data_IF_538069621239
#
_entry.id   IF_538069621239
#
_cell.length_a   1.000
_cell.length_b   1.000
_cell.length_c   1.000
_cell.angle_alpha   90.00
_cell.angle_beta   90.00
_cell.angle_gamma   90.00
#
_symmetry.space_group_name_H-M   'P 1'
#
loop_
_entity.id
_entity.type
_entity.pdbx_description
1 polymer ?
#
# COMPACT_ATOMS: atom_id res chain seq x y z
N UNK A 1 -8.51 -5.51 18.97
CA UNK A 1 -8.24 -3.87 18.94
C UNK A 1 -7.39 -3.43 19.89
N UNK A 2 -6.39 -2.84 19.65
CA UNK A 2 -5.86 -1.73 20.34
C UNK A 2 -5.93 -0.61 20.72
N UNK A 3 -5.45 0.39 21.48
CA UNK A 3 -5.95 1.65 21.19
C UNK A 3 -5.75 2.65 20.24
N UNK A 4 -4.47 2.33 19.48
CA UNK A 4 -4.12 2.92 18.30
C UNK A 4 -4.88 2.38 17.23
N UNK A 5 -5.43 1.25 17.00
CA UNK A 5 -5.80 0.57 15.93
C UNK A 5 -7.66 1.15 15.93
N UNK A 6 -8.22 1.25 17.24
CA UNK A 6 -9.63 1.77 17.45
C UNK A 6 -9.04 3.13 16.87
N UNK A 7 -8.13 4.47 17.32
CA UNK A 7 -7.98 5.40 16.84
C UNK A 7 -8.66 6.05 15.57
N UNK A 8 -7.32 4.69 14.89
CA UNK A 8 -7.62 4.55 13.02
C UNK A 8 -9.06 4.15 12.88
N UNK A 9 -9.88 3.46 13.46
CA UNK A 9 -10.65 2.61 13.15
C UNK A 9 -11.69 4.36 13.17
N UNK A 10 -11.89 4.35 14.38
CA UNK A 10 -12.90 6.21 14.15
C UNK A 10 -12.26 6.79 13.63
N UNK A 11 -11.12 7.38 13.38
CA UNK A 11 -10.92 8.62 12.07
C UNK A 11 -11.52 8.06 11.24
N UNK A 12 -11.75 6.76 10.16
CA UNK A 12 -12.13 6.67 9.43
C UNK A 12 -13.26 6.50 9.24
N UNK A 13 -14.48 6.15 10.10
CA UNK A 13 -15.87 6.58 10.63
C UNK A 13 -16.23 8.08 10.31
N UNK A 14 -15.55 9.03 11.55
CA UNK A 14 -15.20 10.40 11.23
C UNK A 14 -15.30 11.32 9.64
N UNK A 15 -14.47 10.37 8.65
CA UNK A 15 -14.35 11.22 7.25
C UNK A 15 -15.30 10.77 6.69
N UNK A 16 -15.96 9.25 6.83
CA UNK A 16 -17.43 8.63 6.03
C UNK A 16 -18.59 9.51 6.47
N UNK A 17 -19.09 10.00 8.10
CA UNK A 17 -20.19 11.09 8.64
C UNK A 17 -19.49 12.25 7.94
N UNK A 18 -18.46 13.25 7.72
CA UNK A 18 -17.86 14.06 7.28
C UNK A 18 -18.39 14.31 5.77
N UNK A 19 -18.29 13.15 4.92
CA UNK A 19 -18.65 12.98 3.91
C UNK A 19 -20.00 13.29 3.57
N UNK A 20 -20.45 12.16 4.06
CA UNK A 20 -22.04 12.01 4.07
C UNK A 20 -22.55 13.66 4.44
N UNK A 21 -22.45 14.40 5.91
CA UNK A 21 -23.15 15.66 6.29
C UNK A 21 -22.59 16.86 4.96
N UNK A 22 -21.28 16.70 4.70
CA UNK A 22 -21.00 18.08 4.17
C UNK A 22 -21.17 17.82 2.70
N UNK A 23 -21.64 16.51 1.87
CA UNK A 23 -22.04 16.07 0.63
C UNK A 23 -20.80 16.43 -0.17
N UNK A 24 -19.89 16.19 0.38
CA UNK A 24 -18.25 15.94 -0.73
C UNK A 24 -17.13 15.39 -0.65
N UNK A 25 -16.59 14.56 -1.35
CA UNK A 25 -15.73 13.37 -1.41
C UNK A 25 -14.84 13.80 0.06
N UNK A 26 -14.57 12.51 0.36
CA UNK A 26 -13.40 12.55 1.37
C UNK A 26 -12.79 11.58 1.76
N UNK A 27 -11.20 11.58 1.46
CA UNK A 27 -9.81 10.71 1.45
C UNK A 27 -9.54 10.64 2.74
N UNK A 28 -9.16 8.83 3.01
CA UNK A 28 -7.97 8.89 4.57
C UNK A 28 -6.53 8.85 3.58
N UNK A 29 -5.41 9.03 4.77
CA UNK A 29 -4.37 8.80 4.30
C UNK A 29 -3.83 7.39 3.85
N UNK A 30 -2.73 6.78 3.14
CA UNK A 30 -2.36 5.83 2.77
C UNK A 30 -2.45 4.35 4.09
N UNK A 31 -3.32 3.06 4.03
CA UNK A 31 -3.66 2.28 4.99
C UNK A 31 -2.55 1.50 4.57
N UNK A 32 -2.01 0.35 5.74
CA UNK A 32 -1.05 -0.98 5.54
C UNK A 32 -2.51 -1.86 5.38
N UNK A 33 -2.22 -2.83 4.97
CA UNK A 33 -3.06 -4.19 4.33
C UNK A 33 -3.55 -4.79 6.54
N UNK A 34 -3.19 -4.34 7.43
CA UNK A 34 -3.95 -5.00 8.38
C UNK A 34 -4.56 -4.25 9.21
N UNK A 35 -4.13 -2.38 8.63
CA UNK A 35 -5.35 -1.40 8.87
C UNK A 35 -6.51 -1.44 8.05
N UNK A 36 -6.41 -1.52 6.95
CA UNK A 36 -7.79 -1.97 5.64
C UNK A 36 -8.43 -2.84 6.41
N UNK A 37 -7.89 -4.12 6.97
CA UNK A 37 -8.85 -5.31 7.33
C UNK A 37 -9.37 -4.94 8.27
N UNK A 38 -8.78 -4.14 9.31
CA UNK A 38 -9.31 -3.85 10.91
C UNK A 38 -10.46 -3.32 10.44
N UNK A 39 -10.04 -1.82 9.72
CA UNK A 39 -11.58 -1.04 9.44
C UNK A 39 -12.20 -1.63 8.91
N UNK A 40 -12.38 -2.67 7.47
CA UNK A 40 -13.53 -3.49 7.18
C UNK A 40 -13.92 -4.21 8.15
N UNK A 41 -13.60 -4.82 8.76
CA UNK A 41 -14.23 -5.71 10.39
C UNK A 41 -15.08 -4.63 11.04
N UNK A 42 -14.45 -3.74 11.53
CA UNK A 42 -14.81 -2.66 12.59
C UNK A 42 -16.16 -1.74 12.35
N UNK A 43 -16.07 -1.70 10.62
CA UNK A 43 -17.09 -0.76 9.77
C UNK A 43 -18.57 -0.93 9.55
N UNK A 44 -18.44 -2.79 9.40
CA UNK A 44 -19.69 -3.08 9.49
C UNK A 44 -20.84 -2.67 10.04
N UNK A 45 -22.10 -3.02 8.88
CA UNK A 45 -23.13 -1.98 9.68
C UNK A 45 -23.12 -0.65 10.53
N UNK A 46 -21.90 -0.10 10.33
CA UNK A 46 -21.59 1.41 11.08
C UNK A 46 -22.00 2.36 10.13
N UNK A 47 -21.60 2.33 8.95
CA UNK A 47 -21.08 3.64 7.64
C UNK A 47 -22.64 4.11 7.48
N UNK A 48 -22.33 5.29 7.75
CA UNK A 48 -23.50 6.33 6.95
C UNK A 48 -23.74 6.18 5.52
N UNK A 49 -24.88 6.84 4.68
CA UNK A 49 -25.23 6.38 3.46
C UNK A 49 -24.02 7.32 2.46
N UNK A 50 -23.00 6.27 2.82
CA UNK A 50 -22.15 7.16 1.67
C UNK A 50 -21.47 6.06 0.64
N UNK A 51 -20.81 5.69 -0.39
CA UNK A 51 -19.99 4.93 -1.54
C UNK A 51 -18.85 4.96 -0.51
N UNK A 52 -17.98 3.23 -1.22
CA UNK A 52 -16.40 3.68 -0.38
C UNK A 52 -15.99 2.89 -1.47
N UNK A 53 -14.87 3.50 -0.99
CA UNK A 53 -13.80 2.36 -2.40
C UNK A 53 -12.52 2.75 -1.53
N UNK A 54 -11.95 1.51 -1.65
CA UNK A 54 -10.50 1.41 -1.66
C UNK A 54 -9.61 1.27 -3.01
N UNK A 55 -8.65 2.68 -3.10
CA UNK A 55 -7.54 3.13 -3.96
C UNK A 55 -6.39 3.28 -3.80
N UNK A 56 -5.36 1.96 -4.05
CA UNK A 56 -4.30 2.10 -4.33
C UNK A 56 -3.49 2.56 -5.77
N UNK A 57 -4.17 2.70 -6.62
CA UNK A 57 -3.86 2.93 -8.09
C UNK A 57 -3.87 2.06 -9.07
N UNK A 58 -3.70 1.15 -8.57
CA UNK A 58 -3.44 -0.28 -9.62
C UNK A 58 -3.99 -1.22 -8.89
N UNK A 59 -4.37 -2.48 -9.02
CA UNK A 59 -4.95 -3.89 -8.68
C UNK A 59 -4.18 -4.68 -7.58
N UNK A 60 -2.96 -4.62 -7.60
CA UNK A 60 -2.50 -5.29 -6.87
C UNK A 60 -2.18 -4.57 -5.47
N UNK A 61 -2.30 -3.06 -5.66
CA UNK A 61 -1.91 -2.10 -4.26
C UNK A 61 -2.07 -2.69 -3.23
N UNK A 62 -0.83 -2.68 -2.39
CA UNK A 62 -1.09 -3.37 -0.66
C UNK A 62 -1.33 -1.93 0.05
N UNK A 63 -0.81 -0.80 -0.65
CA UNK A 63 -1.30 0.45 0.57
C UNK A 63 -2.20 0.82 0.03
N UNK A 64 -3.60 1.24 0.41
CA UNK A 64 -4.52 1.99 0.01
C UNK A 64 -5.39 3.04 0.76
N UNK A 65 -5.72 4.00 -0.08
CA UNK A 65 -6.43 4.84 0.79
C UNK A 65 -8.39 4.63 1.16
N UNK A 66 -8.97 4.62 1.90
CA UNK A 66 -10.14 4.96 1.71
C UNK A 66 -11.13 5.83 1.28
N UNK A 67 -11.50 6.01 -0.04
CA UNK A 67 -12.09 6.95 -0.57
C UNK A 67 -13.94 6.97 -0.62
N UNK A 68 -14.26 8.14 0.05
CA UNK A 68 -15.80 7.84 0.86
C UNK A 68 -16.46 9.08 -0.37
N UNK A 69 -17.30 8.98 -1.11
CA UNK A 69 -18.28 9.58 -1.98
C UNK A 69 -19.63 9.73 -1.30
N UNK A 70 -20.34 10.80 -1.80
CA UNK A 70 -21.76 11.39 -1.33
C UNK A 70 -22.31 10.68 -2.36
N UNK A 71 -23.77 9.82 -1.64
CA UNK A 71 -24.51 9.12 -2.41
C UNK A 71 -25.39 9.79 -3.19
N UNK A 72 -25.70 9.98 -4.38
CA UNK A 72 -26.89 10.57 -5.30
C UNK A 72 -26.02 11.69 -6.20
N UNK A 73 -24.62 12.10 -6.03
CA UNK A 73 -23.78 12.83 -6.58
C UNK A 73 -23.77 12.37 -7.89
N UNK A 74 -23.86 12.75 -9.22
CA UNK A 74 -23.74 12.26 -10.32
C UNK A 74 -22.47 12.69 -10.95
N UNK A 75 -21.06 13.08 -10.10
CA UNK A 75 -20.01 13.04 -10.43
C UNK A 75 -19.01 12.46 -9.94
N UNK A 76 -18.33 12.28 -11.31
CA UNK A 76 -17.53 11.27 -11.14
C UNK A 76 -15.61 11.89 -10.11
N UNK A 77 -15.27 12.21 -9.31
CA UNK A 77 -14.52 12.40 -8.38
C UNK A 77 -13.25 11.40 -8.13
N UNK A 78 -11.91 12.07 -8.73
CA UNK A 78 -11.10 10.76 -9.10
C UNK A 78 -10.34 10.78 -7.37
N UNK A 79 -9.96 9.62 -7.01
CA UNK A 79 -9.42 9.29 -6.04
C UNK A 79 -8.00 10.50 -5.49
N UNK A 80 -7.75 11.05 -4.98
CA UNK A 80 -7.04 12.31 -4.44
C UNK A 80 -5.39 11.58 -4.25
N UNK A 81 -5.22 11.01 -5.37
CA UNK A 81 -3.46 9.94 -5.44
C UNK A 81 -3.35 10.04 -6.57
N UNK A 82 -2.13 10.80 -6.64
CA UNK A 82 -1.20 10.73 -7.91
C UNK A 82 0.20 10.22 -8.35
N UNK A 83 0.15 9.85 -9.12
CA UNK A 83 1.31 8.82 -9.78
C UNK A 83 2.63 9.75 -10.24
N UNK A 84 4.01 9.31 -9.54
CA UNK A 84 4.84 10.12 -10.08
C UNK A 84 6.54 8.86 -10.72
N UNK A 85 6.89 9.40 -11.46
CA UNK A 85 7.90 8.52 -12.14
C UNK A 85 9.03 8.90 -11.28
N UNK A 86 9.86 8.34 -11.08
CA UNK A 86 11.44 8.49 -10.71
C UNK A 86 12.37 8.07 -11.51
N UNK A 87 13.14 8.68 -12.50
CA UNK A 87 14.40 8.46 -13.41
C UNK A 87 15.64 9.13 -12.82
N UNK A 88 16.98 8.22 -12.89
CA UNK A 88 18.24 8.50 -12.83
C UNK A 88 18.54 9.67 -14.23
N UNK A 89 18.69 11.03 -13.83
CA UNK A 89 19.19 12.03 -15.32
C UNK A 89 20.55 10.98 -15.85
N UNK A 90 20.43 10.04 -15.52
CA UNK A 90 22.13 9.30 -16.09
C UNK A 90 22.46 8.16 -16.26
N UNK A 91 21.31 7.80 -16.95
CA UNK A 91 20.98 6.05 -16.58
C UNK A 91 22.39 5.23 -16.15
N UNK A 92 23.39 5.63 -17.22
CA UNK A 92 24.64 5.12 -17.37
C UNK A 92 25.45 4.57 -16.26
N UNK A 93 25.40 5.98 -15.52
CA UNK A 93 26.16 5.74 -13.96
C UNK A 93 25.23 5.64 -12.84
N UNK A 94 23.74 5.46 -12.88
CA UNK A 94 23.25 5.09 -11.70
C UNK A 94 23.13 4.32 -11.13
N UNK A 95 23.29 4.54 -9.90
CA UNK A 95 22.94 3.10 -8.64
C UNK A 95 22.29 2.07 -9.04
N UNK A 96 22.27 1.20 -8.48
CA UNK A 96 20.79 -0.20 -8.58
C UNK A 96 20.12 0.71 -7.22
N UNK A 97 18.95 0.92 -7.06
CA UNK A 97 18.94 1.85 -6.12
C UNK A 97 17.38 0.67 -5.96
N UNK A 98 17.24 0.56 -4.18
CA UNK A 98 16.16 -0.50 -3.80
C UNK A 98 15.02 0.62 -3.35
N UNK A 99 13.69 0.07 -3.27
CA UNK A 99 12.92 0.01 -2.07
C UNK A 99 13.14 1.17 -1.28
N UNK A 100 13.88 0.83 -0.04
CA UNK A 100 14.59 1.56 1.00
C UNK A 100 15.10 2.82 0.41
N UNK A 101 15.78 2.97 -0.62
CA UNK A 101 16.47 4.20 -0.95
C UNK A 101 15.56 5.22 -1.35
N UNK A 102 14.57 4.84 -1.95
CA UNK A 102 13.52 5.49 -2.32
C UNK A 102 12.70 5.58 -1.41
N UNK A 103 11.95 5.10 -0.42
CA UNK A 103 11.31 5.38 0.75
C UNK A 103 12.18 6.06 2.07
N UNK A 104 13.90 6.40 1.99
CA UNK A 104 14.42 6.93 2.87
C UNK A 104 14.58 8.27 2.24
N UNK A 105 14.42 8.61 0.82
CA UNK A 105 14.96 9.69 0.40
C UNK A 105 13.22 10.67 0.57
N UNK A 106 12.44 9.98 0.42
CA UNK A 106 10.95 10.50 1.09
C UNK A 106 10.87 10.56 2.59
N UNK A 107 11.12 9.70 3.09
CA UNK A 107 11.35 10.11 4.43
C UNK A 107 12.29 11.75 4.99
N UNK A 108 13.45 11.74 4.39
CA UNK A 108 14.07 12.74 4.29
C UNK A 108 13.84 14.22 3.86
N UNK A 109 12.70 13.97 3.10
CA UNK A 109 11.94 14.99 2.58
C UNK A 109 11.11 15.65 3.76
N UNK A 110 10.86 14.65 5.11
CA UNK A 110 9.84 15.15 6.13
C UNK A 110 8.26 14.75 6.03
N UNK A 111 8.52 13.82 4.69
CA UNK A 111 7.46 13.14 4.33
C UNK A 111 6.50 12.04 5.43
N UNK A 112 5.47 12.23 5.41
CA UNK A 112 5.27 10.99 6.58
C UNK A 112 4.95 9.57 5.64
N UNK A 113 4.91 8.57 6.25
CA UNK A 113 5.06 7.07 5.54
C UNK A 113 3.14 7.10 4.76
N UNK A 114 2.60 7.57 5.56
CA UNK A 114 1.02 7.59 5.80
C UNK A 114 0.48 8.54 4.45
N UNK A 115 1.26 9.07 4.01
CA UNK A 115 1.22 10.09 2.76
C UNK A 115 1.55 9.52 1.40
N UNK A 116 2.31 8.25 1.59
CA UNK A 116 2.96 7.15 0.53
C UNK A 116 1.98 5.73 0.52
N UNK A 117 1.79 5.68 -1.04
CA UNK A 117 1.18 4.46 -1.31
C UNK A 117 2.28 3.03 -1.24
N UNK A 118 2.39 2.19 -2.48
CA UNK A 118 3.34 1.64 -3.23
C UNK A 118 4.34 2.42 -3.63
N UNK A 119 5.55 1.86 -3.97
CA UNK A 119 7.13 2.42 -4.86
C UNK A 119 7.19 1.23 -5.17
N UNK A 120 7.18 1.33 -6.67
CA UNK A 120 7.32 0.12 -7.20
C UNK A 120 8.37 0.31 -8.29
N UNK A 121 9.84 -0.37 -7.88
CA UNK A 121 11.23 0.11 -8.63
C UNK A 121 11.11 -1.00 -9.96
N UNK A 122 11.57 -0.69 -10.71
CA UNK A 122 11.35 -1.67 -12.20
C UNK A 122 12.85 -0.74 -12.96
N UNK A 123 13.56 -1.40 -13.53
CA UNK A 123 14.47 -1.17 -14.74
C UNK A 123 15.27 0.23 -13.86
N UNK A 124 15.90 0.16 -12.71
CA UNK A 124 16.70 1.72 -12.64
C UNK A 124 15.65 3.08 -12.11
N UNK A 125 14.35 2.29 -12.33
CA UNK A 125 13.24 4.03 -12.10
C UNK A 125 12.69 3.40 -11.03
N UNK A 126 11.89 4.10 -10.67
CA UNK A 126 10.61 3.81 -9.46
C UNK A 126 9.04 4.78 -10.20
N UNK A 127 8.27 4.14 -9.78
CA UNK A 127 6.77 4.89 -9.80
C UNK A 127 6.53 4.63 -7.96
N UNK A 128 6.07 6.22 -7.52
CA UNK A 128 5.69 6.16 -6.62
C UNK A 128 4.47 6.19 -6.63
N UNK A 129 3.01 6.13 -5.50
CA UNK A 129 1.79 6.33 -5.35
C UNK A 129 1.78 7.11 -4.56
N UNK A 130 1.48 8.12 -4.19
CA UNK A 130 1.33 9.05 -3.04
C UNK A 130 -0.18 9.97 -2.67
N UNK A 131 -0.35 10.75 -2.38
CA UNK A 131 -1.05 11.63 -1.74
C UNK A 131 -1.06 12.52 -2.99
N UNK A 132 -1.93 13.28 -3.64
CA UNK A 132 -1.94 14.58 -4.46
C UNK A 132 -1.63 15.65 -4.22
N UNK A 133 -1.96 15.40 -2.64
CA UNK A 133 -1.69 17.06 -2.05
C UNK A 133 -0.09 17.15 -1.76
N UNK A 134 0.86 16.28 -1.46
CA UNK A 134 2.17 16.33 -1.58
C UNK A 134 2.78 15.93 -2.80
N UNK A 135 2.11 15.55 -4.36
CA UNK A 135 2.96 15.00 -5.06
C UNK A 135 3.86 16.43 -5.60
N UNK A 136 3.35 17.54 -5.67
CA UNK A 136 3.99 18.34 -6.17
C UNK A 136 5.18 19.39 -5.60
N UNK A 137 5.22 18.80 -4.42
CA UNK A 137 6.50 19.15 -3.31
C UNK A 137 7.56 18.27 -3.46
N UNK A 138 7.21 16.91 -3.82
CA UNK A 138 8.02 15.35 -4.09
C UNK A 138 8.51 16.12 -5.50
N UNK A 139 7.99 16.25 -6.26
CA UNK A 139 8.85 16.49 -8.02
C UNK A 139 9.50 17.45 -7.87
N UNK A 140 9.33 18.59 -7.03
CA UNK A 140 10.13 19.85 -7.29
C UNK A 140 11.45 19.55 -6.12
N UNK A 141 11.45 18.87 -5.11
CA UNK A 141 12.36 18.49 -4.07
C UNK A 141 13.30 17.22 -4.47
N UNK A 142 12.45 15.68 -4.70
CA UNK A 142 12.88 15.02 -4.75
C UNK A 142 14.14 15.19 -6.25
N UNK A 143 15.72 15.80 -5.49
CA UNK A 143 16.43 15.63 -6.84
C UNK A 143 17.76 14.76 -6.77
N UNK A 144 17.62 13.85 -5.71
CA UNK A 144 18.76 13.19 -5.11
C UNK A 144 18.46 11.71 -4.57
N UNK A 145 18.88 10.20 -4.70
CA UNK A 145 18.78 9.33 -3.79
C UNK A 145 20.13 8.59 -3.72
N UNK A 146 20.69 9.02 -2.49
CA UNK A 146 21.96 8.24 -2.40
C UNK A 146 23.01 9.08 -3.55
N UNK A 147 23.86 8.23 -3.83
CA UNK A 147 24.46 9.41 -4.99
C UNK A 147 24.39 9.30 -6.40
N UNK A 148 22.84 9.05 -7.10
CA UNK A 148 22.01 9.17 -7.94
C UNK A 148 21.29 10.57 -8.11
N UNK A 149 21.42 11.75 -8.97
CA UNK A 149 21.10 12.26 -9.16
C UNK A 149 19.41 11.81 -10.07
N UNK A 150 18.30 12.79 -9.65
CA UNK A 150 16.87 11.91 -10.31
C UNK A 150 16.22 13.00 -10.55
N UNK A 151 15.49 12.40 -11.68
CA UNK A 151 14.47 13.72 -11.94
C UNK A 151 13.20 12.94 -11.53
N UNK A 152 11.86 13.65 -10.81
CA UNK A 152 10.92 13.13 -10.12
C UNK A 152 9.76 13.78 -11.55
N UNK A 153 8.93 13.18 -11.98
CA UNK A 153 7.70 14.07 -12.59
C UNK A 153 6.29 12.92 -12.32
N UNK A 154 5.08 14.20 -11.87
CA UNK A 154 3.95 13.42 -11.96
C UNK A 154 3.28 12.88 -13.36
N UNK A 155 2.92 11.75 -13.78
CA UNK A 155 2.55 11.22 -14.87
C UNK A 155 1.01 11.12 -14.98
N UNK A 156 0.46 10.49 -15.88
CA UNK A 156 -0.49 9.80 -16.40
C UNK A 156 -1.07 8.11 -15.75
N UNK A 157 -1.93 8.29 -15.40
CA UNK A 157 -2.34 6.69 -15.14
C UNK A 157 -1.95 5.45 -16.08
N UNK A 158 -2.15 6.32 -17.31
CA UNK A 158 -2.00 5.63 -19.05
C UNK A 158 -0.47 5.32 -19.32
N UNK A 159 0.48 6.20 -18.31
CA UNK A 159 2.23 6.03 -18.73
C UNK A 159 2.69 4.84 -18.15
N UNK A 160 1.69 3.97 -16.70
CA UNK A 160 1.61 3.36 -15.92
C UNK A 160 2.32 1.85 -16.72
N UNK A 161 3.32 1.21 -16.82
CA UNK A 161 3.41 0.20 -17.91
C UNK A 161 4.49 -0.12 -16.47
N UNK A 162 3.42 -0.79 -15.59
CA UNK A 162 3.85 -1.97 -14.69
C UNK A 162 3.58 -3.16 -14.82
N UNK A 163 4.22 -4.23 -14.92
CA UNK A 163 3.62 -5.40 -14.97
C UNK A 163 3.94 -6.10 -13.79
N UNK A 164 3.01 -7.21 -12.96
CA UNK A 164 3.80 -7.60 -11.88
C UNK A 164 3.80 -9.24 -12.31
N UNK A 165 4.95 -9.37 -11.78
CA UNK A 165 5.76 -10.92 -12.07
C UNK A 165 5.42 -12.04 -11.31
N UNK A 166 4.28 -12.67 -11.10
CA UNK A 166 3.67 -13.52 -10.56
C UNK A 166 4.02 -15.06 -11.36
N UNK A 167 3.70 -15.71 -10.22
CA UNK A 167 4.21 -17.36 -10.61
C UNK A 167 3.09 -18.25 -10.43
N UNK A 168 2.29 -18.59 -10.91
CA UNK A 168 1.80 -19.61 -10.43
C UNK A 168 1.95 -20.73 -9.68
N UNK A 169 1.26 -21.20 -8.60
CA UNK A 169 2.13 -22.59 -8.17
C UNK A 169 1.22 -23.70 -7.21
N UNK A 170 0.85 -24.32 -7.89
CA UNK A 170 0.09 -25.50 -7.88
C UNK A 170 0.51 -27.13 -6.96
N UNK A 171 -0.18 -27.38 -5.69
CA UNK A 171 0.30 -28.47 -5.04
C UNK A 171 -0.63 -28.58 -4.15
N UNK A 172 -0.79 -30.09 -3.68
CA UNK A 172 -1.80 -30.48 -2.94
C UNK A 172 -1.16 -30.34 -1.08
N UNK A 173 -2.31 -30.04 -0.46
CA UNK A 173 -1.87 -30.10 1.28
C UNK A 173 -2.85 -30.80 2.06
N UNK A 174 -2.21 -31.27 3.49
CA UNK A 174 -3.03 -32.03 3.69
C UNK A 174 -3.98 -30.81 5.02
N UNK A 175 -4.01 -30.01 5.33
CA UNK A 175 -4.41 -28.56 6.21
C UNK A 175 -3.90 -27.77 5.30
N UNK A 176 -5.20 -26.68 5.60
CA UNK A 176 -4.75 -24.93 4.98
C UNK A 176 -4.17 -24.29 6.39
N UNK A 177 -2.91 -24.75 6.69
CA UNK A 177 -2.27 -24.34 7.72
C UNK A 177 -1.26 -23.18 7.05
N UNK A 178 -0.78 -22.38 7.94
CA UNK A 178 0.38 -21.49 6.94
C UNK A 178 1.62 -22.35 7.36
N UNK A 179 1.93 -22.70 7.97
CA UNK A 179 3.51 -23.71 7.52
C UNK A 179 3.27 -24.94 6.47
N UNK A 180 1.87 -25.14 5.85
CA UNK A 180 1.70 -26.14 4.94
C UNK A 180 2.10 -25.42 3.66
N UNK A 181 1.05 -23.99 3.69
CA UNK A 181 1.14 -23.15 2.59
C UNK A 181 2.12 -22.43 2.15
N UNK A 182 2.74 -22.15 3.12
CA UNK A 182 4.34 -21.38 2.95
C UNK A 182 5.32 -22.76 2.36
N UNK A 183 4.92 -23.59 2.41
CA UNK A 183 6.17 -24.69 2.36
C UNK A 183 5.77 -25.07 1.03
N UNK A 184 4.82 -25.28 0.54
CA UNK A 184 4.36 -25.62 -0.82
C UNK A 184 4.80 -24.33 -1.95
N UNK A 185 4.77 -22.96 -1.22
CA UNK A 185 4.57 -21.59 -1.79
C UNK A 185 6.48 -21.43 -2.47
N UNK A 186 7.17 -21.45 -1.40
CA UNK A 186 8.25 -21.37 -1.28
C UNK A 186 9.62 -22.86 -1.53
N UNK A 187 8.71 -23.94 -1.51
CA UNK A 187 9.36 -25.28 -1.92
C UNK A 187 10.47 -25.88 -0.94
N UNK A 188 10.06 -25.13 0.51
CA UNK A 188 11.18 -25.63 1.85
C UNK A 188 10.72 -26.35 2.27
N UNK A 189 11.79 -26.55 3.30
CA UNK A 189 11.02 -27.46 4.52
C UNK A 189 10.21 -26.69 5.63
N UNK A 190 9.74 -27.71 6.10
CA UNK A 190 8.80 -27.24 6.95
C UNK A 190 9.54 -26.71 8.32
N UNK A 191 10.94 -27.01 8.55
CA UNK A 191 12.19 -26.39 9.77
C UNK A 191 12.37 -25.05 9.85
N UNK A 192 12.65 -25.27 7.94
CA UNK A 192 13.53 -24.04 7.44
C UNK A 192 12.43 -22.52 7.97
N UNK A 193 10.83 -22.72 7.51
CA UNK A 193 9.96 -21.76 7.28
C UNK A 193 9.31 -21.79 8.94
N UNK A 194 9.34 -22.68 10.00
CA UNK A 194 8.86 -22.10 11.19
C UNK A 194 9.82 -21.74 11.80
N UNK A 195 11.13 -21.60 11.62
CA UNK A 195 12.15 -20.34 11.57
C UNK A 195 11.48 -19.08 11.57
N UNK A 196 11.16 -18.77 10.04
CA UNK A 196 10.54 -17.33 9.77
C UNK A 196 9.16 -16.98 10.56
N UNK A 197 8.44 -18.02 11.02
CA UNK A 197 6.95 -18.03 11.62
C UNK A 197 7.93 -17.52 13.07
N UNK A 198 8.56 -17.82 13.72
CA UNK A 198 9.06 -17.33 14.71
C UNK A 198 10.06 -15.96 15.07
N UNK A 199 10.43 -15.73 13.86
CA UNK A 199 11.24 -14.57 13.87
C UNK A 199 10.19 -13.72 13.33
N UNK A 200 8.80 -13.77 13.07
CA UNK A 200 7.85 -12.50 12.99
C UNK A 200 7.95 -12.00 11.21
N UNK A 201 8.69 -12.94 10.66
CA UNK A 201 9.53 -12.38 9.44
C UNK A 201 7.25 -12.66 7.84
N UNK A 202 6.34 -13.53 8.59
CA UNK A 202 5.83 -13.86 8.16
C UNK A 202 4.06 -13.06 8.51
N UNK A 203 3.67 -12.49 7.58
CA UNK A 203 2.46 -12.08 7.67
C UNK A 203 0.82 -12.80 7.10
N UNK A 204 -0.04 -12.84 7.55
CA UNK A 204 -1.18 -13.00 6.65
C UNK A 204 -1.84 -11.72 7.03
N UNK A 205 -2.41 -11.45 5.59
CA UNK A 205 -3.14 -10.51 5.04
C UNK A 205 -2.70 -8.89 6.18
N UNK A 206 -1.41 -8.32 6.17
CA UNK A 206 -0.71 -7.72 6.82
C UNK A 206 -0.61 -8.09 8.33
N UNK A 207 -1.03 -9.05 9.07
CA UNK A 207 -0.91 -9.20 10.17
C UNK A 207 -0.05 -10.45 10.70
N UNK A 208 1.42 -9.87 11.66
CA UNK A 208 2.08 -10.80 11.84
C UNK A 208 1.86 -12.14 12.82
N UNK A 209 2.02 -13.40 11.95
CA UNK A 209 1.71 -14.51 12.68
C UNK A 209 2.82 -15.10 13.16
N UNK A 210 2.78 -15.74 14.92
CA UNK A 210 3.69 -16.04 14.97
C UNK A 210 3.81 -17.40 15.23
N UNK A 211 2.36 -18.23 15.11
CA UNK A 211 1.86 -19.74 15.35
C UNK A 211 2.16 -20.32 14.29
N UNK A 212 3.31 -21.55 14.01
CA UNK A 212 3.56 -22.40 13.05
C UNK A 212 2.19 -22.90 12.53
N UNK A 213 0.76 -23.30 13.91
CA UNK A 213 -0.13 -23.93 13.82
C UNK A 213 -1.10 -22.98 12.77
N UNK A 214 -1.35 -21.97 12.79
CA UNK A 214 -1.84 -21.24 12.81
C UNK A 214 -2.99 -21.39 10.81
N UNK A 215 -4.19 -21.31 11.45
CA UNK A 215 -5.28 -22.32 10.28
C UNK A 215 -5.58 -20.97 9.19
N UNK A 216 -5.23 -20.80 7.74
CA UNK A 216 -5.45 -19.93 6.97
C UNK A 216 -7.28 -19.99 6.61
N UNK A 217 -8.16 -18.90 6.78
CA UNK A 217 -9.66 -18.95 6.46
C UNK A 217 -9.90 -18.51 5.32
#
# INVERSE_FOLDING_TARGET
MNKEEQMICSHLLDLAEACDRRGYPMGSDFLTLNEQNLFLAFSKDKLPPVSMEMCGGYELAERKIIFYKPVGVGEEYPAPISLLSVQPLMKKFSEELTHRDYLGALMNLGISRTKTGDIIVQDKQAYLIVSESIAGYICENLTRIRHTSVMCRQIDWQEFDYKPQVKEIMGSIASVRLDAVIGLAFSQSRSKLTGYISEEKVQVNGKVITSNAYNLK
#
